data_IF_617835702557
#
_entry.id   IF_617835702557
#
_cell.length_a   1.000
_cell.length_b   1.000
_cell.length_c   1.000
_cell.angle_alpha   90.00
_cell.angle_beta   90.00
_cell.angle_gamma   90.00
#
_symmetry.space_group_name_H-M   'P 1'
#
loop_
_entity.id
_entity.type
_entity.pdbx_description
1 polymer ?
#
# COMPACT_ATOMS: atom_id res chain seq x y z
N UNK A 1 -9.81 20.01 21.22
CA UNK A 1 -8.95 20.20 21.89
C UNK A 1 -7.80 18.89 21.26
N UNK A 2 -6.62 19.28 20.76
CA UNK A 2 -6.11 18.07 19.86
C UNK A 2 -5.76 16.60 21.04
N UNK A 3 -5.80 14.96 20.57
CA UNK A 3 -5.66 13.77 20.78
C UNK A 3 -4.56 14.00 21.77
N UNK A 4 -3.86 14.33 21.19
CA UNK A 4 -2.06 14.54 22.02
C UNK A 4 -2.29 15.58 23.27
N UNK A 5 -2.62 16.84 23.10
CA UNK A 5 -3.20 17.34 24.11
C UNK A 5 -4.00 17.12 25.55
N UNK A 6 -5.18 16.18 25.03
CA UNK A 6 -6.10 15.61 25.98
C UNK A 6 -5.05 14.08 26.63
N UNK A 7 -4.48 13.41 25.82
CA UNK A 7 -3.77 12.70 26.40
C UNK A 7 -2.23 12.96 27.50
N UNK A 8 -1.79 13.78 26.83
CA UNK A 8 -1.20 14.44 27.62
C UNK A 8 -1.43 15.02 29.07
N UNK A 9 -2.85 15.70 29.05
CA UNK A 9 -3.45 16.23 30.13
C UNK A 9 -3.41 15.25 31.24
N UNK A 10 -3.97 14.02 31.05
CA UNK A 10 -4.80 13.11 31.66
C UNK A 10 -3.35 12.38 31.73
N UNK A 11 -2.73 11.93 31.78
CA UNK A 11 -1.36 10.95 31.70
C UNK A 11 -0.35 11.72 32.80
N UNK A 12 -0.04 13.00 32.18
CA UNK A 12 0.54 14.01 32.72
C UNK A 12 0.02 14.35 34.37
N UNK A 13 -1.23 14.69 34.37
CA UNK A 13 -1.84 14.65 35.89
C UNK A 13 -1.83 13.52 36.84
N UNK A 14 -1.96 12.50 35.69
CA UNK A 14 -1.88 10.90 36.74
C UNK A 14 -0.33 10.69 37.11
N UNK A 15 0.42 11.10 36.31
CA UNK A 15 2.00 10.79 36.97
C UNK A 15 2.48 12.05 38.06
N UNK A 16 1.86 13.21 37.74
CA UNK A 16 1.74 14.49 38.88
C UNK A 16 1.39 13.60 40.21
N UNK A 17 0.41 13.14 40.17
CA UNK A 17 -0.68 12.20 41.48
C UNK A 17 0.31 11.54 41.91
N UNK A 18 1.03 10.66 40.83
CA UNK A 18 1.75 9.66 41.80
C UNK A 18 2.92 9.98 42.34
N UNK A 19 3.42 11.03 41.77
CA UNK A 19 4.82 11.44 42.34
C UNK A 19 4.45 12.24 43.78
N UNK A 20 3.11 12.76 43.73
CA UNK A 20 2.63 13.67 44.95
C UNK A 20 2.51 12.60 45.99
N UNK A 21 1.86 11.75 45.50
CA UNK A 21 1.58 9.96 46.77
C UNK A 21 2.85 9.59 47.29
N UNK A 22 3.40 9.48 46.50
CA UNK A 22 5.20 8.83 46.60
C UNK A 22 5.84 10.26 47.60
N UNK A 23 5.76 11.23 47.49
CA UNK A 23 6.27 11.97 48.22
C UNK A 23 5.67 11.73 49.72
N UNK A 24 4.19 11.96 49.53
CA UNK A 24 3.88 11.60 50.97
C UNK A 24 3.90 11.21 52.00
N UNK A 25 3.61 9.68 51.20
CA UNK A 25 3.98 8.80 51.68
C UNK A 25 5.63 8.60 52.30
N UNK A 26 6.66 9.00 51.55
CA UNK A 26 8.12 9.11 51.98
C UNK A 26 8.12 9.90 53.07
N UNK A 27 7.28 11.13 53.58
CA UNK A 27 6.69 12.03 54.60
C UNK A 27 6.09 11.85 56.03
N UNK A 28 5.27 10.59 55.40
CA UNK A 28 4.94 9.91 56.44
C UNK A 28 5.32 9.17 57.36
N UNK A 29 6.33 8.21 56.28
CA UNK A 29 7.19 7.38 56.72
C UNK A 29 8.47 7.95 57.70
N UNK A 30 8.60 8.81 57.02
CA UNK A 30 9.86 9.58 58.09
C UNK A 30 9.23 10.33 59.37
N UNK A 31 8.62 10.48 58.90
CA UNK A 31 7.80 11.59 60.53
C UNK A 31 7.26 10.31 61.65
N UNK A 32 6.84 9.32 61.36
CA UNK A 32 6.74 8.13 62.02
C UNK A 32 7.92 7.52 62.84
N UNK A 33 8.70 7.54 61.99
CA UNK A 33 10.17 6.64 62.29
C UNK A 33 10.38 7.63 63.38
N UNK A 34 10.73 9.23 63.12
CA UNK A 34 11.78 9.56 63.59
C UNK A 34 10.69 10.15 65.32
N UNK A 35 9.57 10.55 64.91
CA UNK A 35 8.91 10.64 66.26
C UNK A 35 8.99 9.48 67.29
N UNK A 36 9.26 8.46 66.79
CA UNK A 36 9.06 6.86 67.63
C UNK A 36 10.54 6.77 68.02
N UNK A 37 11.40 6.90 67.54
CA UNK A 37 12.84 6.31 67.77
C UNK A 37 13.75 7.05 68.73
N UNK A 38 13.97 8.36 68.70
CA UNK A 38 14.55 8.87 69.70
C UNK A 38 14.01 9.55 70.86
N UNK A 39 12.84 9.53 71.43
CA UNK A 39 11.75 10.08 72.37
C UNK A 39 11.40 9.09 73.28
N UNK A 40 11.39 7.82 72.29
CA UNK A 40 11.00 6.17 72.82
C UNK A 40 12.06 5.92 74.00
N UNK A 41 13.39 6.20 73.13
CA UNK A 41 14.74 5.63 73.65
C UNK A 41 15.10 6.33 74.98
N UNK A 42 15.03 7.79 75.17
CA UNK A 42 15.27 8.71 75.75
C UNK A 42 14.48 8.24 77.15
N UNK A 43 12.93 8.69 76.73
CA UNK A 43 12.06 7.94 78.23
C UNK A 43 12.30 6.62 78.38
N UNK A 44 12.56 5.56 77.74
CA UNK A 44 13.13 4.29 78.28
C UNK A 44 14.53 4.08 79.35
N UNK A 45 15.07 5.30 78.61
CA UNK A 45 16.39 5.11 80.17
C UNK A 45 16.39 5.55 81.35
N UNK A 46 15.37 7.27 80.80
CA UNK A 46 15.14 7.81 82.59
C UNK A 46 14.65 6.56 83.11
N UNK A 47 13.89 6.23 82.42
CA UNK A 47 12.75 4.16 83.14
C UNK A 47 13.73 3.50 83.61
N UNK A 48 14.69 3.06 82.59
CA UNK A 48 16.11 2.08 83.48
C UNK A 48 16.66 2.61 84.48
N UNK A 49 17.04 4.60 84.08
CA UNK A 49 18.06 4.94 85.51
C UNK A 49 17.12 4.90 86.79
N UNK A 50 15.29 5.21 86.76
CA UNK A 50 14.43 5.38 88.09
C UNK A 50 14.69 3.81 88.76
N UNK A 51 14.39 2.67 88.10
CA UNK A 51 14.39 1.18 87.92
C UNK A 51 16.04 1.11 88.98
N UNK A 52 17.09 1.16 88.32
CA UNK A 52 18.01 1.00 89.02
C UNK A 52 18.90 2.14 90.15
N UNK A 53 17.93 3.36 90.31
CA UNK A 53 18.15 4.00 91.59
C UNK A 53 17.20 3.52 92.41
N UNK A 54 16.02 3.12 92.40
CA UNK A 54 14.89 2.59 93.18
C UNK A 54 15.69 1.11 93.61
N UNK A 55 16.21 0.43 93.04
CA UNK A 55 17.16 -1.10 93.44
C UNK A 55 18.42 -0.29 94.44
N UNK A 56 18.87 0.27 93.90
CA UNK A 56 20.40 0.79 94.72
C UNK A 56 20.11 1.53 96.27
N UNK A 57 18.44 2.17 96.25
CA UNK A 57 18.02 2.54 97.44
C UNK A 57 17.92 1.50 98.17
N UNK A 58 16.93 0.37 97.94
CA UNK A 58 16.82 -0.92 98.61
C UNK A 58 17.74 -1.72 99.37
N UNK A 59 19.07 -1.39 98.65
CA UNK A 59 20.43 -2.47 99.33
C UNK A 59 20.88 -1.39 99.88
N UNK A 60 20.44 -0.11 100.56
CA UNK A 60 21.44 0.57 100.95
C UNK A 60 22.31 0.62 102.33
N UNK A 61 21.39 0.14 102.97
CA UNK A 61 22.04 -0.95 104.28
C UNK A 61 22.58 -2.26 103.81
N UNK A 62 22.75 -2.53 103.16
CA UNK A 62 23.49 -4.16 102.58
C UNK A 62 24.50 -3.88 102.17
N UNK A 63 24.80 -2.79 101.05
CA UNK A 63 26.01 -2.93 99.93
C UNK A 63 26.19 -1.69 100.32
N UNK A 64 27.52 -1.54 100.40
CA UNK A 64 28.48 -0.13 100.55
C UNK A 64 28.83 0.45 98.51
N UNK A 65 28.48 -0.36 97.84
CA UNK A 65 28.35 0.48 96.78
C UNK A 65 27.21 0.65 96.25
N UNK A 66 26.09 0.39 97.12
CA UNK A 66 24.68 1.47 96.89
C UNK A 66 24.80 2.87 96.26
N UNK A 67 25.49 3.50 97.30
CA UNK A 67 25.19 4.86 96.99
C UNK A 67 26.01 5.62 95.76
N UNK A 68 27.45 4.73 95.37
CA UNK A 68 28.19 4.73 94.13
C UNK A 68 26.81 4.67 92.82
N UNK A 69 26.72 3.43 92.88
CA UNK A 69 25.39 3.07 91.87
C UNK A 69 24.26 4.30 91.61
N UNK A 70 23.43 4.44 92.95
CA UNK A 70 22.94 5.53 92.65
C UNK A 70 23.55 6.62 92.21
N UNK A 71 24.28 7.53 92.66
CA UNK A 71 25.01 8.77 92.41
C UNK A 71 25.27 8.30 90.59
N UNK A 72 26.11 7.20 90.20
CA UNK A 72 26.33 6.85 88.57
C UNK A 72 24.86 7.20 87.68
N UNK A 73 23.38 6.87 88.21
CA UNK A 73 22.10 6.50 87.61
C UNK A 73 21.70 8.20 87.46
N UNK A 74 22.33 8.48 88.83
CA UNK A 74 21.81 10.19 88.81
C UNK A 74 22.25 10.98 88.06
N UNK A 75 23.63 10.85 87.65
CA UNK A 75 24.42 12.00 86.55
C UNK A 75 23.90 11.19 85.08
N UNK A 76 23.74 10.17 85.17
CA UNK A 76 22.61 9.98 83.60
C UNK A 76 21.38 10.72 83.81
N UNK A 77 20.24 10.16 84.73
CA UNK A 77 19.24 11.02 84.75
C UNK A 77 19.25 12.66 84.53
N UNK A 78 20.51 13.58 84.87
CA UNK A 78 20.14 14.79 84.83
C UNK A 78 21.33 15.05 83.29
N UNK A 79 21.29 14.27 82.83
CA UNK A 79 22.02 14.41 81.22
C UNK A 79 21.16 14.02 80.42
N UNK A 80 19.84 13.63 80.52
CA UNK A 80 18.50 12.72 80.01
C UNK A 80 17.28 13.62 80.52
N UNK A 81 17.29 14.71 80.81
CA UNK A 81 15.97 15.48 81.24
C UNK A 81 15.26 14.94 79.65
N UNK A 82 13.89 14.50 79.56
CA UNK A 82 13.17 14.18 78.26
C UNK A 82 11.85 14.91 78.74
N UNK A 83 11.57 15.21 79.36
CA UNK A 83 9.93 15.82 79.65
C UNK A 83 10.07 16.98 81.17
N UNK A 84 9.20 18.09 80.12
CA UNK A 84 9.46 19.33 81.01
C UNK A 84 9.14 19.47 82.45
N UNK A 85 8.75 18.48 83.22
CA UNK A 85 8.57 18.63 84.90
C UNK A 85 9.61 17.15 85.49
N UNK A 86 10.17 16.82 84.67
CA UNK A 86 11.30 15.98 84.70
C UNK A 86 12.59 16.55 85.37
N UNK A 87 13.03 17.81 84.79
CA UNK A 87 13.78 18.51 85.21
C UNK A 87 14.25 19.31 86.99
N UNK A 88 13.06 19.61 87.41
CA UNK A 88 12.35 19.90 88.76
C UNK A 88 13.04 18.88 89.48
N UNK A 89 11.98 17.34 89.30
CA UNK A 89 11.94 16.68 90.07
C UNK A 89 13.40 16.02 90.09
N UNK A 90 14.17 15.57 89.32
CA UNK A 90 15.72 15.36 88.85
C UNK A 90 16.53 16.23 90.27
N UNK A 91 16.61 17.80 89.60
CA UNK A 91 16.72 18.53 91.00
C UNK A 91 16.73 18.40 92.19
N UNK A 92 15.26 17.79 92.94
CA UNK A 92 15.23 17.58 94.34
C UNK A 92 15.29 16.28 94.48
N UNK A 93 15.65 15.67 93.62
CA UNK A 93 16.21 14.03 93.94
C UNK A 93 17.51 14.23 94.28
N UNK A 94 18.11 15.04 93.86
CA UNK A 94 19.84 15.25 93.56
C UNK A 94 20.16 15.89 94.99
N UNK A 95 19.40 16.75 95.65
CA UNK A 95 19.68 17.32 97.29
C UNK A 95 19.16 16.44 98.17
N UNK A 96 17.80 15.69 97.97
CA UNK A 96 17.27 14.60 98.87
C UNK A 96 18.74 13.86 98.84
N UNK A 97 19.47 13.09 97.73
CA UNK A 97 20.74 12.06 97.88
C UNK A 97 21.55 12.56 98.16
N UNK A 98 21.81 14.11 98.07
CA UNK A 98 23.16 14.54 98.50
C UNK A 98 22.73 14.57 100.61
N UNK A 99 21.71 15.37 100.89
CA UNK A 99 20.88 14.33 102.35
C UNK A 99 21.37 13.55 102.56
N UNK A 100 20.89 12.29 102.28
CA UNK A 100 20.84 10.96 102.59
C UNK A 100 22.78 11.01 102.88
N UNK A 101 23.41 11.13 101.61
CA UNK A 101 24.71 10.82 102.00
C UNK A 101 24.94 11.23 103.61
N UNK A 102 24.74 12.02 103.67
CA UNK A 102 25.13 12.36 105.27
C UNK A 102 24.42 11.90 106.21
N UNK A 103 23.06 11.29 106.22
CA UNK A 103 22.58 10.42 107.27
C UNK A 103 22.00 9.04 106.36
N UNK A 104 22.89 8.03 106.21
CA UNK A 104 22.29 6.91 105.15
C UNK A 104 21.24 6.27 105.47
N UNK A 105 21.09 6.18 107.14
CA UNK A 105 19.77 5.41 107.08
C UNK A 105 18.35 6.09 108.05
N UNK A 106 18.40 7.42 107.46
CA UNK A 106 17.56 8.31 107.43
C UNK A 106 15.47 7.74 106.61
N UNK A 107 14.82 6.94 107.12
CA UNK A 107 13.59 6.76 106.21
C UNK A 107 12.95 7.49 105.95
N UNK A 108 13.11 8.91 106.40
CA UNK A 108 12.08 9.68 105.88
C UNK A 108 12.55 10.13 104.61
N UNK A 109 14.27 10.50 104.59
CA UNK A 109 14.73 10.82 102.74
C UNK A 109 14.77 9.73 102.02
N UNK A 110 14.64 8.71 102.49
CA UNK A 110 14.19 7.53 101.97
C UNK A 110 13.08 7.36 100.48
N UNK A 111 11.72 7.82 101.47
CA UNK A 111 10.81 7.13 101.56
C UNK A 111 10.23 9.00 100.71
N UNK A 112 11.31 9.31 100.68
CA UNK A 112 10.99 10.92 99.88
C UNK A 112 11.74 10.62 98.65
N UNK A 113 12.83 10.25 98.25
CA UNK A 113 13.32 9.77 97.01
C UNK A 113 12.96 8.45 96.09
N UNK A 114 12.20 7.73 97.33
CA UNK A 114 11.09 6.87 96.59
C UNK A 114 9.91 7.12 95.87
N UNK A 115 9.61 8.37 96.05
CA UNK A 115 8.35 9.25 95.85
C UNK A 115 8.78 9.61 94.71
N UNK A 116 10.15 10.42 94.73
CA UNK A 116 10.26 11.25 93.25
C UNK A 116 10.73 10.57 92.41
N UNK A 117 11.47 9.30 92.57
CA UNK A 117 11.73 8.44 91.58
C UNK A 117 10.31 8.06 90.69
N UNK A 118 9.54 7.62 91.69
CA UNK A 118 7.88 7.44 90.99
C UNK A 118 7.57 8.18 90.23
N UNK A 119 7.63 9.62 90.63
CA UNK A 119 7.12 10.44 89.70
C UNK A 119 8.17 10.44 88.74
N UNK A 120 9.03 10.77 88.60
CA UNK A 120 9.60 10.47 87.45
C UNK A 120 9.49 9.72 86.48
N UNK A 121 9.02 8.50 86.92
CA UNK A 121 8.95 7.49 86.08
C UNK A 121 7.81 7.50 85.27
N UNK A 122 6.45 7.91 86.27
CA UNK A 122 5.25 8.47 85.85
C UNK A 122 4.94 8.94 85.09
N UNK A 123 5.52 10.03 84.94
CA UNK A 123 5.98 11.19 83.87
C UNK A 123 6.50 10.87 82.74
N UNK A 124 7.28 9.94 82.76
CA UNK A 124 8.18 9.52 81.38
C UNK A 124 6.97 8.50 80.99
N UNK A 125 6.26 7.14 81.77
CA UNK A 125 5.68 6.13 81.17
C UNK A 125 4.46 6.99 80.76
N UNK A 126 3.70 8.09 81.30
CA UNK A 126 2.54 8.32 80.57
C UNK A 126 2.72 9.27 79.51
N UNK A 127 4.00 9.82 79.18
CA UNK A 127 4.26 10.64 77.87
C UNK A 127 4.36 9.12 76.92
N UNK A 128 4.96 8.59 77.31
CA UNK A 128 5.34 7.27 76.18
C UNK A 128 3.87 6.67 75.29
N UNK A 129 2.88 6.99 76.52
CA UNK A 129 1.29 5.87 76.31
C UNK A 129 1.15 7.19 75.28
N UNK A 130 0.79 8.63 75.80
CA UNK A 130 0.66 9.62 74.94
C UNK A 130 0.79 10.20 73.68
N UNK A 131 2.04 9.95 73.34
CA UNK A 131 3.12 9.75 72.22
C UNK A 131 2.70 8.29 71.60
N UNK A 132 2.67 7.18 71.83
CA UNK A 132 2.02 5.97 71.18
C UNK A 132 0.62 6.07 70.64
N UNK A 133 -0.27 6.82 71.25
CA UNK A 133 -1.78 6.91 70.97
C UNK A 133 -1.96 7.84 70.31
N UNK A 134 -0.74 9.26 70.14
CA UNK A 134 -0.60 10.17 68.83
C UNK A 134 -0.39 9.96 67.41
N UNK A 135 0.81 8.41 67.69
CA UNK A 135 1.25 8.01 66.25
C UNK A 135 0.57 6.92 66.18
N UNK A 136 -0.16 6.63 66.00
CA UNK A 136 -1.34 5.57 65.96
C UNK A 136 -2.36 5.95 65.11
N UNK A 137 -2.77 7.01 65.90
CA UNK A 137 -4.08 8.29 65.61
C UNK A 137 -3.54 8.73 63.67
N UNK A 138 -2.51 8.98 64.06
CA UNK A 138 -1.61 9.83 62.71
C UNK A 138 -1.48 8.63 61.97
N UNK A 139 -0.85 7.54 62.14
CA UNK A 139 -0.70 6.54 61.24
C UNK A 139 -2.25 6.22 60.40
N UNK A 140 -3.17 6.16 61.02
CA UNK A 140 -4.32 5.35 60.71
C UNK A 140 -5.01 6.62 59.66
N UNK A 141 -4.99 7.87 60.43
CA UNK A 141 -5.47 9.04 59.65
C UNK A 141 -4.60 8.56 58.27
N UNK A 142 -3.47 8.99 58.15
CA UNK A 142 -2.29 8.68 56.90
C UNK A 142 -3.08 7.73 56.19
N UNK A 143 -2.92 6.89 56.53
CA UNK A 143 -3.48 5.26 56.06
C UNK A 143 -4.42 5.74 55.31
N UNK A 144 -5.93 6.39 55.72
CA UNK A 144 -6.95 6.37 55.12
C UNK A 144 -6.78 7.56 53.79
N UNK A 145 -6.17 8.82 53.98
CA UNK A 145 -5.92 9.61 53.35
C UNK A 145 -4.94 8.87 52.01
N UNK A 146 -4.08 8.05 52.00
CA UNK A 146 -3.20 7.89 50.90
C UNK A 146 -4.36 6.65 50.25
N UNK A 147 -5.14 5.70 50.83
CA UNK A 147 -5.91 4.72 50.28
C UNK A 147 -6.74 5.49 49.44
N UNK A 148 -7.74 6.67 50.08
CA UNK A 148 -8.60 7.51 49.04
C UNK A 148 -7.71 7.74 47.92
N UNK A 149 -6.49 8.56 48.16
CA UNK A 149 -5.64 9.12 47.00
C UNK A 149 -5.56 8.37 46.08
N UNK A 150 -5.11 6.96 46.09
CA UNK A 150 -4.88 5.99 45.72
C UNK A 150 -5.94 5.17 44.73
N UNK A 151 -6.92 5.13 45.70
CA UNK A 151 -8.32 4.91 44.52
C UNK A 151 -8.72 5.77 43.74
N UNK A 152 -8.51 7.08 43.89
CA UNK A 152 -8.99 8.16 43.28
C UNK A 152 -7.97 8.08 41.83
N UNK A 153 -6.38 7.91 42.17
CA UNK A 153 -5.66 7.62 40.98
C UNK A 153 -5.82 6.10 40.69
N UNK A 154 -6.32 5.38 41.06
CA UNK A 154 -6.98 4.20 40.24
C UNK A 154 -7.62 4.15 39.20
N UNK A 155 -8.60 4.95 39.49
CA UNK A 155 -10.34 5.34 38.65
C UNK A 155 -9.91 5.80 37.76
N UNK A 156 -9.05 6.92 37.84
CA UNK A 156 -8.30 7.75 36.77
C UNK A 156 -7.52 7.06 35.53
N UNK A 157 -7.20 6.38 36.14
CA UNK A 157 -5.91 5.52 35.05
C UNK A 157 -7.26 4.31 34.37
N UNK A 158 -8.02 3.63 34.98
CA UNK A 158 -9.14 2.53 34.89
C UNK A 158 -9.91 3.17 33.48
N UNK A 159 -10.14 4.96 33.52
CA UNK A 159 -10.69 5.37 32.81
C UNK A 159 -10.16 5.87 31.96
N UNK A 160 -8.96 5.98 31.68
CA UNK A 160 -7.96 6.71 30.39
C UNK A 160 -7.49 4.88 29.59
N UNK A 161 -7.37 3.79 30.61
CA UNK A 161 -7.56 2.69 29.80
C UNK A 161 -8.66 1.70 29.29
N UNK A 162 -9.26 2.16 29.64
CA UNK A 162 -10.84 1.77 29.24
C UNK A 162 -11.06 3.14 27.80
N UNK A 163 -11.20 4.06 27.86
CA UNK A 163 -11.08 4.76 26.73
C UNK A 163 -10.36 5.11 25.46
N UNK A 164 -9.14 4.67 25.75
CA UNK A 164 -7.86 4.98 24.95
C UNK A 164 -7.83 4.47 23.64
N UNK A 165 -8.68 3.04 23.82
CA UNK A 165 -8.53 1.92 22.39
C UNK A 165 -9.88 2.40 21.69
N UNK A 166 -10.87 3.09 22.29
CA UNK A 166 -12.08 3.45 21.41
C UNK A 166 -11.68 4.70 20.49
N UNK A 167 -10.95 5.72 21.65
CA UNK A 167 -10.97 6.80 20.92
C UNK A 167 -9.95 7.20 20.14
N UNK A 168 -8.55 6.17 20.26
CA UNK A 168 -7.25 6.11 18.92
C UNK A 168 -7.02 5.11 18.09
N UNK A 169 -7.19 4.05 18.83
CA UNK A 169 -6.33 2.61 18.35
C UNK A 169 -7.54 1.87 17.73
N UNK A 170 -8.94 2.43 17.76
CA UNK A 170 -10.05 1.65 16.32
C UNK A 170 -10.19 2.49 15.25
N UNK A 171 -10.37 4.13 15.16
CA UNK A 171 -9.93 4.39 14.17
C UNK A 171 -9.06 4.57 13.50
N UNK A 172 -7.50 4.06 14.14
CA UNK A 172 -6.18 3.79 13.47
C UNK A 172 -6.31 2.38 12.51
N UNK A 173 -7.04 1.38 13.40
CA UNK A 173 -7.03 -0.24 12.58
C UNK A 173 -8.28 0.28 11.48
N UNK A 174 -9.63 0.89 11.43
CA UNK A 174 -10.33 1.08 10.02
C UNK A 174 -9.09 1.67 9.33
N UNK A 175 -8.83 2.86 9.50
CA UNK A 175 -7.87 3.82 8.37
C UNK A 175 -7.09 2.53 7.59
N UNK A 176 -5.94 1.80 8.22
CA UNK A 176 -4.93 0.70 7.67
C UNK A 176 -5.79 -0.32 7.17
N UNK A 177 -7.06 -0.70 7.34
CA UNK A 177 -7.82 -1.46 6.72
C UNK A 177 -8.52 -1.31 5.44
N UNK A 178 -8.82 0.09 5.43
CA UNK A 178 -9.44 0.90 4.10
C UNK A 178 -8.12 1.30 3.11
N UNK A 179 -7.28 1.28 4.04
CA UNK A 179 -5.88 1.52 3.05
C UNK A 179 -5.60 0.53 1.82
N UNK A 180 -5.56 -0.88 3.11
CA UNK A 180 -5.31 -2.14 2.36
C UNK A 180 -6.18 -2.47 1.24
N UNK A 181 -7.38 -2.32 1.55
CA UNK A 181 -8.54 -2.34 0.26
C UNK A 181 -8.44 -1.27 -0.90
N UNK A 182 -7.97 0.00 -0.53
CA UNK A 182 -7.38 0.74 -1.64
C UNK A 182 -6.31 0.19 -2.24
N UNK A 183 -5.28 -0.44 -1.79
CA UNK A 183 -4.11 -0.73 -2.39
C UNK A 183 -4.59 -2.16 -3.20
N UNK A 184 -5.83 -2.92 -3.08
CA UNK A 184 -6.66 -4.26 -3.74
C UNK A 184 -7.57 -2.98 -4.89
N UNK A 185 -7.26 -2.34 -5.37
CA UNK A 185 -8.21 -1.49 -6.34
C UNK A 185 -9.85 -0.81 -5.69
N UNK A 186 -10.03 -1.50 -4.58
CA UNK A 186 -11.34 -0.62 -3.83
C UNK A 186 -11.37 0.71 -3.65
N UNK A 187 -11.56 1.36 -5.02
CA UNK A 187 -11.17 2.44 -4.47
C UNK A 187 -12.32 3.29 -3.58
N UNK A 188 -13.53 2.70 -3.67
CA UNK A 188 -14.91 3.30 -2.83
C UNK A 188 -14.88 3.36 -1.49
N UNK A 189 -13.57 3.06 -1.03
CA UNK A 189 -13.95 2.79 0.76
C UNK A 189 -13.52 4.36 0.93
N UNK A 190 -14.45 4.66 2.13
CA UNK A 190 -14.31 5.82 2.63
C UNK A 190 -14.27 5.59 4.47
N UNK A 191 -13.45 6.80 5.28
CA UNK A 191 -13.23 6.16 6.75
C UNK A 191 -14.27 7.71 7.00
N UNK A 192 -14.96 7.54 8.07
CA UNK A 192 -15.61 8.65 9.11
C UNK A 192 -15.61 8.32 10.50
N UNK A 193 -14.30 9.45 11.22
CA UNK A 193 -14.47 9.46 12.49
C UNK A 193 -15.43 10.67 12.84
N UNK A 194 -16.08 10.24 14.26
CA UNK A 194 -16.49 10.92 14.28
C UNK A 194 -15.37 12.40 15.99
N UNK A 195 -16.34 13.67 15.37
CA UNK A 195 -15.56 15.07 16.33
C UNK A 195 -14.81 15.47 15.91
N UNK A 196 -14.91 16.57 16.65
CA UNK A 196 -13.56 17.46 15.90
C UNK A 196 -11.80 17.44 15.98
N UNK A 197 -11.33 16.51 16.17
CA UNK A 197 -9.96 15.83 16.18
C UNK A 197 -9.25 15.91 14.74
N UNK A 198 -7.64 15.77 15.36
CA UNK A 198 -6.61 14.98 14.13
C UNK A 198 -7.12 14.17 13.23
N UNK A 199 -7.80 13.12 13.38
CA UNK A 199 -8.15 12.12 12.74
C UNK A 199 -9.68 12.14 11.96
N UNK A 200 -10.51 13.42 12.38
CA UNK A 200 -11.30 13.76 11.30
C UNK A 200 -10.44 14.61 9.84
N UNK A 201 -9.87 15.10 10.10
CA UNK A 201 -8.65 15.62 9.41
C UNK A 201 -8.01 14.52 8.51
N UNK A 202 -7.80 13.97 8.96
CA UNK A 202 -6.84 13.03 8.19
C UNK A 202 -7.98 11.94 8.07
N UNK A 203 -9.46 11.20 8.19
CA UNK A 203 -10.63 11.31 7.37
C UNK A 203 -10.85 11.94 6.09
N UNK A 204 -10.94 13.18 6.42
CA UNK A 204 -10.87 13.92 5.00
C UNK A 204 -9.98 14.08 3.98
N UNK A 205 -8.52 13.94 4.17
CA UNK A 205 -7.76 13.73 3.37
C UNK A 205 -8.10 12.43 2.81
N UNK A 206 -7.95 11.37 3.58
CA UNK A 206 -7.98 10.29 3.24
C UNK A 206 -9.20 10.14 1.72
N UNK A 207 -10.44 10.64 2.30
CA UNK A 207 -11.51 10.78 1.67
C UNK A 207 -11.32 11.14 0.27
N UNK A 208 -10.46 12.04 0.54
CA UNK A 208 -10.01 12.75 -0.73
C UNK A 208 -9.57 12.57 -1.93
N UNK A 209 -7.96 11.46 -1.15
CA UNK A 209 -7.26 10.76 -2.04
C UNK A 209 -7.85 9.63 -2.50
N UNK A 210 -8.99 8.98 -1.78
CA UNK A 210 -9.81 7.86 -2.37
C UNK A 210 -10.91 8.26 -3.38
N UNK A 211 -11.11 9.30 -3.49
CA UNK A 211 -12.32 9.96 -4.45
C UNK A 211 -11.49 10.31 -5.79
N UNK A 212 -10.14 10.81 -5.51
CA UNK A 212 -9.37 11.19 -6.41
C UNK A 212 -8.92 10.24 -7.76
N UNK A 213 -8.47 8.75 -6.79
CA UNK A 213 -8.19 7.54 -7.08
C UNK A 213 -9.30 7.38 -8.07
N UNK A 214 -10.34 6.75 -7.18
CA UNK A 214 -11.77 6.24 -8.04
C UNK A 214 -12.09 7.39 -9.11
N UNK A 215 -12.35 8.39 -9.10
CA UNK A 215 -12.47 9.54 -10.69
C UNK A 215 -11.29 9.27 -11.14
N UNK A 216 -9.92 8.77 -11.05
CA UNK A 216 -8.80 8.78 -12.03
C UNK A 216 -9.24 7.17 -12.53
N UNK A 217 -9.38 6.52 -11.83
CA UNK A 217 -9.96 4.51 -12.66
C UNK A 217 -10.82 4.80 -13.29
N UNK A 218 -11.92 5.50 -13.50
CA UNK A 218 -13.26 5.61 -13.87
C UNK A 218 -12.84 6.40 -15.33
N UNK A 219 -12.13 7.45 -15.36
CA UNK A 219 -11.82 8.53 -15.94
C UNK A 219 -11.25 7.08 -16.63
N UNK A 220 -9.89 6.61 -16.75
CA UNK A 220 -9.28 5.89 -17.25
C UNK A 220 -9.62 4.83 -18.01
N UNK A 221 -10.66 4.11 -17.61
CA UNK A 221 -11.50 2.65 -18.01
C UNK A 221 -11.96 3.25 -18.75
N UNK A 222 -12.76 4.41 -18.79
CA UNK A 222 -13.80 5.33 -20.03
C UNK A 222 -13.01 5.56 -21.06
N UNK A 223 -11.91 5.92 -20.62
CA UNK A 223 -10.51 6.49 -21.83
C UNK A 223 -10.48 4.87 -22.57
N UNK A 224 -9.92 4.40 -22.13
CA UNK A 224 -9.27 2.59 -22.50
C UNK A 224 -10.45 2.07 -23.39
N UNK A 225 -12.06 2.34 -22.96
CA UNK A 225 -12.62 2.02 -23.90
C UNK A 225 -13.14 2.49 -25.09
N UNK A 226 -13.23 4.24 -24.86
CA UNK A 226 -13.16 4.93 -25.90
C UNK A 226 -12.46 4.76 -26.77
N UNK A 227 -11.18 4.45 -26.80
CA UNK A 227 -10.07 3.97 -27.44
C UNK A 227 -10.08 2.75 -28.24
N UNK A 228 -10.40 1.93 -27.52
CA UNK A 228 -11.04 -0.01 -27.88
C UNK A 228 -12.21 0.59 -29.32
N UNK A 229 -13.13 1.69 -28.78
CA UNK A 229 -14.04 1.71 -29.52
C UNK A 229 -13.78 2.37 -31.01
N UNK A 230 -13.45 2.97 -30.75
CA UNK A 230 -12.61 4.04 -32.28
C UNK A 230 -11.81 3.30 -32.86
N UNK A 231 -11.16 2.34 -32.19
CA UNK A 231 -9.85 1.53 -33.03
C UNK A 231 -10.96 0.29 -34.00
N UNK A 232 -12.05 -0.74 -33.23
CA UNK A 232 -13.21 -1.29 -33.61
C UNK A 232 -13.54 -0.58 -34.91
N UNK A 233 -14.01 0.15 -34.72
CA UNK A 233 -15.10 1.38 -35.74
C UNK A 233 -14.32 2.04 -36.77
N UNK A 234 -12.91 2.23 -36.71
CA UNK A 234 -11.90 2.01 -37.66
C UNK A 234 -11.86 1.00 -38.40
N UNK A 235 -11.66 0.13 -38.08
CA UNK A 235 -11.44 -0.67 -38.84
C UNK A 235 -12.38 -1.39 -39.55
N UNK A 236 -14.21 -1.60 -38.67
CA UNK A 236 -14.95 -2.09 -39.59
C UNK A 236 -14.94 -0.65 -40.82
N UNK A 237 -14.39 0.34 -40.55
CA UNK A 237 -14.68 1.33 -41.79
C UNK A 237 -13.77 1.11 -42.78
N UNK A 238 -12.82 0.31 -42.88
CA UNK A 238 -11.64 -0.24 -43.78
C UNK A 238 -12.58 -1.12 -45.09
N UNK A 239 -12.38 -0.26 -46.08
CA UNK A 239 -13.09 -1.18 -47.14
C UNK A 239 -12.57 -2.76 -47.59
N UNK A 240 -11.21 -2.86 -47.17
CA UNK A 240 -10.61 -4.14 -47.26
C UNK A 240 -11.25 -5.65 -46.58
N UNK A 241 -11.47 -6.48 -46.49
CA UNK A 241 -11.45 -8.01 -45.46
C UNK A 241 -10.56 -7.69 -45.06
N UNK A 242 -10.44 -7.89 -43.29
CA UNK A 242 -9.12 -8.06 -42.99
C UNK A 242 -9.63 -9.27 -41.49
N UNK A 243 -8.96 -10.12 -41.41
CA UNK A 243 -8.72 -10.85 -40.06
C UNK A 243 -7.14 -10.97 -39.73
N UNK A 244 -7.99 -10.93 -37.95
CA UNK A 244 -6.38 -10.81 -37.03
C UNK A 244 -6.50 -12.28 -36.06
N UNK A 245 -5.37 -12.97 -35.83
CA UNK A 245 -5.47 -14.07 -35.18
C UNK A 245 -3.80 -14.27 -34.42
N UNK A 246 -3.86 -14.46 -33.45
CA UNK A 246 -2.53 -14.65 -32.40
C UNK A 246 -1.25 -15.90 -32.52
N UNK A 247 -0.67 -16.04 -31.77
CA UNK A 247 0.39 -16.84 -32.22
C UNK A 247 -0.02 -18.40 -31.98
N UNK A 248 -1.31 -18.34 -31.30
CA UNK A 248 -1.94 -19.87 -30.72
C UNK A 248 -3.17 -20.23 -32.33
N UNK A 249 -2.98 -19.22 -33.15
CA UNK A 249 -4.15 -18.88 -34.40
C UNK A 249 -5.33 -18.93 -33.98
N UNK A 250 -5.68 -18.60 -32.27
CA UNK A 250 -7.10 -17.77 -32.41
C UNK A 250 -7.37 -16.22 -32.96
N UNK A 251 -8.65 -16.34 -33.63
CA UNK A 251 -8.62 -15.45 -34.37
C UNK A 251 -9.42 -14.23 -33.35
N UNK A 252 -8.96 -12.81 -33.16
CA UNK A 252 -8.93 -11.74 -32.02
C UNK A 252 -10.04 -10.55 -32.74
N UNK A 253 -9.70 -10.58 -34.23
CA UNK A 253 -9.71 -9.36 -35.00
C UNK A 253 -10.01 -9.83 -36.36
N UNK A 254 -11.81 -9.32 -36.53
CA UNK A 254 -12.19 -9.32 -37.93
C UNK A 254 -13.07 -8.61 -38.24
N UNK A 255 -13.14 -7.68 -39.32
CA UNK A 255 -14.11 -6.75 -39.73
C UNK A 255 -15.50 -7.23 -41.05
N UNK A 256 -16.19 -6.25 -40.55
CA UNK A 256 -17.60 -6.65 -41.00
C UNK A 256 -17.12 -6.93 -42.85
N UNK A 257 -16.16 -6.13 -43.57
CA UNK A 257 -15.95 -6.91 -44.40
C UNK A 257 -15.75 -8.06 -44.79
N UNK A 258 -15.08 -8.67 -44.29
CA UNK A 258 -14.31 -10.20 -44.08
C UNK A 258 -15.71 -11.09 -43.98
N UNK A 259 -16.16 -10.44 -42.91
CA UNK A 259 -17.74 -11.20 -42.55
C UNK A 259 -18.59 -11.63 -43.87
N UNK A 260 -18.68 -10.34 -44.70
CA UNK A 260 -19.28 -10.18 -46.09
C UNK A 260 -19.02 -11.00 -47.05
N UNK A 261 -17.17 -11.20 -47.16
CA UNK A 261 -16.86 -11.61 -47.88
C UNK A 261 -16.56 -13.36 -47.71
N UNK A 262 -16.63 -13.98 -46.49
CA UNK A 262 -16.89 -14.96 -46.14
C UNK A 262 -17.77 -16.01 -46.07
N UNK A 263 -18.93 -14.88 -45.49
CA UNK A 263 -20.60 -15.66 -45.42
C UNK A 263 -20.81 -15.73 -43.98
N UNK A 264 -19.43 -15.75 -43.17
CA UNK A 264 -19.50 -16.11 -41.55
C UNK A 264 -20.11 -14.94 -40.69
N UNK A 265 -20.37 -15.47 -39.73
CA UNK A 265 -20.57 -14.84 -38.43
C UNK A 265 -19.61 -14.10 -37.57
N UNK A 266 -19.57 -13.08 -36.86
CA UNK A 266 -18.50 -12.88 -35.90
C UNK A 266 -18.81 -14.04 -34.92
N UNK A 267 -19.82 -14.17 -34.26
CA UNK A 267 -19.65 -14.99 -33.21
C UNK A 267 -18.79 -16.43 -33.69
N UNK A 268 -18.97 -17.05 -35.14
CA UNK A 268 -18.12 -18.09 -35.51
C UNK A 268 -16.79 -18.28 -35.36
N UNK A 269 -16.25 -16.76 -35.81
CA UNK A 269 -14.74 -16.11 -35.82
C UNK A 269 -14.03 -16.08 -35.07
N UNK A 270 -14.66 -14.86 -33.79
CA UNK A 270 -14.17 -14.59 -32.72
C UNK A 270 -13.91 -15.72 -31.90
N UNK A 271 -12.13 -15.42 -31.34
CA UNK A 271 -12.15 -16.51 -30.27
C UNK A 271 -12.40 -18.02 -31.09
N UNK A 272 -12.35 -18.68 -32.10
CA UNK A 272 -12.21 -19.73 -32.65
C UNK A 272 -10.78 -19.86 -33.12
N UNK A 273 -10.36 -21.11 -33.47
CA UNK A 273 -8.81 -21.09 -34.35
C UNK A 273 -9.26 -21.97 -35.45
N UNK A 274 -8.82 -20.79 -36.35
CA UNK A 274 -9.02 -20.18 -37.84
C UNK A 274 -8.19 -21.55 -38.46
N UNK A 275 -7.40 -22.54 -38.43
CA UNK A 275 -7.14 -23.93 -38.90
C UNK A 275 -8.22 -24.76 -38.60
N UNK A 276 -8.94 -24.56 -37.48
CA UNK A 276 -10.43 -25.68 -37.76
C UNK A 276 -11.18 -25.24 -38.67
N UNK A 277 -11.47 -23.38 -39.11
CA UNK A 277 -12.10 -23.11 -40.00
C UNK A 277 -12.14 -23.10 -41.09
N UNK A 278 -10.83 -23.01 -41.29
CA UNK A 278 -10.09 -23.34 -42.83
C UNK A 278 -10.30 -24.71 -43.71
N UNK A 279 -10.57 -25.53 -42.63
CA UNK A 279 -10.75 -27.02 -43.17
C UNK A 279 -12.51 -27.09 -43.56
N UNK A 280 -13.69 -26.25 -43.32
CA UNK A 280 -15.15 -25.88 -43.76
C UNK A 280 -14.92 -24.59 -44.62
N UNK A 281 -13.83 -23.61 -44.74
CA UNK A 281 -14.33 -22.51 -45.54
C UNK A 281 -12.64 -22.71 -46.75
N UNK A 282 -13.18 -22.81 -48.25
CA UNK A 282 -11.84 -22.81 -49.09
C UNK A 282 -11.13 -21.22 -49.33
N UNK A 283 -12.09 -20.37 -48.70
CA UNK A 283 -11.21 -18.36 -48.72
C UNK A 283 -10.31 -18.85 -47.62
N UNK A 284 -11.07 -19.41 -46.31
CA UNK A 284 -10.02 -19.11 -45.74
C UNK A 284 -8.94 -19.88 -45.30
N UNK A 285 -8.60 -21.02 -46.06
CA UNK A 285 -7.98 -21.89 -46.51
C UNK A 285 -7.04 -21.52 -47.28
N UNK A 286 -6.96 -20.90 -48.17
CA UNK A 286 -6.24 -19.90 -49.30
C UNK A 286 -5.76 -18.14 -48.42
N UNK A 287 -6.32 -18.40 -47.56
CA UNK A 287 -5.76 -17.33 -46.67
C UNK A 287 -4.55 -17.69 -45.95
N UNK A 288 -4.91 -18.58 -45.45
CA UNK A 288 -3.29 -19.24 -44.39
C UNK A 288 -2.67 -20.28 -44.65
N UNK A 289 -2.56 -20.57 -46.45
CA UNK A 289 -1.87 -21.40 -46.99
C UNK A 289 -0.35 -21.32 -47.08
N UNK A 290 -0.37 -20.04 -47.63
CA UNK A 290 1.18 -19.66 -48.52
C UNK A 290 2.25 -19.59 -47.62
N UNK A 291 1.43 -19.77 -45.96
CA UNK A 291 2.74 -19.57 -44.24
C UNK A 291 3.44 -20.97 -44.06
N UNK A 292 2.41 -21.73 -44.69
CA UNK A 292 2.37 -23.62 -44.23
C UNK A 292 2.76 -23.87 -45.27
N UNK A 293 2.78 -23.54 -46.80
CA UNK A 293 3.47 -24.35 -47.58
C UNK A 293 4.98 -25.29 -47.64
N UNK A 294 5.95 -24.11 -46.82
CA UNK A 294 7.42 -23.96 -46.30
C UNK A 294 7.73 -25.00 -45.51
N UNK A 295 6.48 -26.06 -45.20
CA UNK A 295 7.22 -27.26 -44.62
C UNK A 295 7.20 -28.52 -45.64
N UNK A 296 6.46 -28.15 -46.70
CA UNK A 296 6.95 -29.34 -47.57
C UNK A 296 6.38 -28.75 -49.37
N UNK A 297 7.97 -29.19 -50.00
CA UNK A 297 8.34 -29.52 -51.23
C UNK A 297 8.00 -28.48 -52.08
N UNK A 298 9.20 -28.32 -52.95
CA UNK A 298 9.36 -27.78 -54.50
C UNK A 298 7.97 -27.16 -55.30
N UNK A 299 8.10 -25.66 -55.89
CA UNK A 299 8.47 -25.62 -56.97
C UNK A 299 8.23 -24.02 -57.56
N UNK A 300 9.38 -23.92 -58.35
CA UNK A 300 9.55 -22.66 -59.02
C UNK A 300 8.12 -22.18 -59.78
N UNK A 301 7.11 -21.54 -58.91
CA UNK A 301 6.04 -20.58 -59.36
C UNK A 301 6.67 -19.30 -58.16
N UNK A 302 6.32 -18.33 -58.91
CA UNK A 302 6.36 -17.20 -57.85
C UNK A 302 4.37 -17.09 -57.24
N UNK A 303 4.42 -17.89 -55.83
CA UNK A 303 3.05 -17.46 -55.25
C UNK A 303 2.33 -17.03 -55.35
N UNK A 304 1.35 -17.10 -56.44
CA UNK A 304 0.34 -15.60 -56.73
C UNK A 304 -0.55 -15.30 -56.02
N UNK A 305 0.02 -14.26 -55.18
CA UNK A 305 -0.48 -13.64 -53.98
C UNK A 305 -1.80 -13.42 -53.89
N UNK A 306 -2.46 -14.45 -55.13
CA UNK A 306 -4.22 -13.70 -55.56
C UNK A 306 -5.03 -14.69 -55.17
N UNK A 307 -6.02 -14.36 -54.52
CA UNK A 307 -6.80 -15.42 -54.15
C UNK A 307 -8.06 -15.13 -55.05
N UNK A 308 -8.90 -15.78 -55.87
CA UNK A 308 -9.51 -16.11 -56.87
C UNK A 308 -11.03 -16.81 -55.85
N UNK A 309 -12.05 -16.21 -55.93
CA UNK A 309 -13.29 -16.64 -55.17
C UNK A 309 -14.40 -16.61 -56.56
N UNK A 310 -14.69 -17.65 -56.71
CA UNK A 310 -16.55 -17.44 -57.93
C UNK A 310 -17.76 -17.81 -56.42
N UNK A 311 -18.19 -16.14 -56.69
CA UNK A 311 -19.21 -15.91 -55.94
C UNK A 311 -20.47 -15.53 -56.20
N UNK A 312 -21.25 -16.48 -56.35
CA UNK A 312 -22.53 -16.53 -57.08
C UNK A 312 -22.65 -16.54 -59.05
N UNK A 313 -21.29 -16.81 -59.62
CA UNK A 313 -21.32 -16.89 -60.85
C UNK A 313 -20.54 -15.43 -60.92
N UNK A 314 -19.82 -14.79 -60.22
CA UNK A 314 -18.82 -13.88 -60.75
C UNK A 314 -17.38 -13.86 -60.27
N UNK A 315 -16.40 -13.88 -61.07
CA UNK A 315 -14.77 -13.80 -60.38
C UNK A 315 -14.59 -12.85 -59.63
N UNK A 316 -14.22 -12.84 -58.30
CA UNK A 316 -13.56 -12.30 -57.31
C UNK A 316 -12.29 -12.59 -57.17
N UNK A 317 -11.53 -11.26 -57.60
CA UNK A 317 -10.13 -11.54 -57.69
C UNK A 317 -9.13 -10.88 -55.92
N UNK A 318 -9.00 -11.80 -55.39
CA UNK A 318 -7.93 -10.67 -54.09
C UNK A 318 -6.91 -10.61 -54.01
N UNK A 319 -5.93 -9.70 -53.83
CA UNK A 319 -4.70 -9.81 -53.05
C UNK A 319 -4.34 -9.76 -51.78
N UNK A 320 -3.38 -11.13 -50.99
CA UNK A 320 -3.61 -10.99 -49.92
C UNK A 320 -2.22 -10.19 -49.24
N UNK A 321 -2.39 -9.47 -48.46
CA UNK A 321 -1.63 -9.00 -47.91
C UNK A 321 -1.03 -9.61 -46.45
N UNK A 322 -0.40 -10.15 -45.89
CA UNK A 322 -0.11 -10.58 -44.33
C UNK A 322 0.78 -9.58 -43.69
N UNK A 323 0.93 -9.10 -42.25
CA UNK A 323 1.65 -8.12 -41.88
C UNK A 323 1.98 -8.65 -40.56
N UNK A 324 2.73 -8.98 -39.91
CA UNK A 324 3.01 -9.46 -38.41
C UNK A 324 3.00 -8.09 -37.22
N UNK A 325 2.16 -8.76 -36.09
CA UNK A 325 2.02 -7.46 -35.45
C UNK A 325 3.69 -8.53 -34.01
N UNK A 326 4.45 -7.42 -34.07
CA UNK A 326 5.24 -7.11 -32.98
C UNK A 326 5.16 -6.27 -32.33
N UNK A 327 5.80 -6.25 -31.14
CA UNK A 327 5.49 -5.46 -29.87
C UNK A 327 7.14 -5.62 -29.09
N UNK A 328 7.34 -4.64 -29.55
CA UNK A 328 8.88 -4.40 -29.03
C UNK A 328 8.82 -3.57 -27.65
N UNK A 329 9.00 -4.17 -26.75
CA UNK A 329 9.55 -3.53 -25.14
C UNK A 329 10.07 -2.85 -25.09
N UNK A 330 9.85 -1.60 -24.50
CA UNK A 330 11.18 -0.61 -24.61
C UNK A 330 12.01 -0.82 -23.25
N UNK A 331 11.97 -2.12 -22.25
CA UNK A 331 12.83 -2.70 -21.41
C UNK A 331 13.24 -3.67 -21.83
N UNK A 332 12.93 -4.80 -23.01
CA UNK A 332 13.75 -5.26 -23.37
C UNK A 332 13.64 -5.52 -24.45
N UNK A 333 15.29 -6.03 -25.27
CA UNK A 333 15.35 -5.54 -26.56
C UNK A 333 14.80 -7.18 -27.59
N UNK A 334 14.26 -7.68 -27.26
CA UNK A 334 13.23 -8.94 -28.11
C UNK A 334 11.97 -8.26 -28.14
N UNK A 335 12.00 -8.67 -29.63
CA UNK A 335 10.44 -8.14 -30.45
C UNK A 335 9.87 -9.94 -30.36
N UNK A 336 8.70 -9.36 -29.80
CA UNK A 336 7.71 -10.23 -29.14
C UNK A 336 6.83 -10.17 -30.49
N UNK A 337 6.62 -11.38 -30.98
CA UNK A 337 5.24 -11.42 -32.05
C UNK A 337 4.32 -11.93 -31.61
N UNK A 338 3.36 -11.09 -31.22
CA UNK A 338 1.94 -11.30 -30.95
C UNK A 338 1.24 -11.78 -31.83
N UNK A 339 1.10 -11.63 -33.22
CA UNK A 339 -0.05 -12.66 -33.95
C UNK A 339 0.29 -11.92 -35.16
N UNK A 340 -0.82 -12.19 -36.20
CA UNK A 340 -0.70 -11.98 -37.51
C UNK A 340 -2.16 -11.10 -38.30
N UNK A 341 -2.31 -10.33 -38.89
CA UNK A 341 -3.04 -9.24 -39.94
C UNK A 341 -3.07 -10.03 -41.11
N UNK A 342 -3.90 -10.12 -41.76
CA UNK A 342 -4.02 -10.62 -43.13
C UNK A 342 -5.23 -9.54 -43.57
N UNK A 343 -4.79 -8.85 -44.73
CA UNK A 343 -5.62 -8.38 -45.88
C UNK A 343 -5.67 -8.60 -46.73
N UNK A 344 -7.35 -8.48 -47.26
CA UNK A 344 -7.70 -9.23 -48.74
C UNK A 344 -7.92 -7.26 -49.31
N UNK A 345 -7.18 -7.32 -50.49
CA UNK A 345 -7.23 -6.43 -51.61
C UNK A 345 -7.70 -6.79 -52.48
N UNK A 346 -8.95 -6.13 -53.07
CA UNK A 346 -10.29 -6.68 -54.18
C UNK A 346 -9.16 -5.81 -55.01
N UNK A 347 -8.90 -6.95 -56.25
CA UNK A 347 -8.06 -6.16 -57.07
C UNK A 347 -8.90 -7.03 -58.54
N UNK A 348 -10.16 -6.97 -58.59
CA UNK A 348 -10.94 -7.20 -59.81
C UNK A 348 -11.71 -6.63 -60.69
N UNK A 349 -11.83 -5.33 -59.97
CA UNK A 349 -11.69 -4.21 -61.43
C UNK A 349 -10.12 -3.82 -62.22
N UNK A 350 -9.24 -4.15 -61.19
CA UNK A 350 -7.92 -3.95 -62.17
C UNK A 350 -7.94 -4.95 -62.68
N UNK A 351 -8.35 -6.48 -62.44
CA UNK A 351 -7.79 -7.72 -63.30
C UNK A 351 -8.94 -7.53 -64.70
N UNK A 352 -10.34 -7.23 -64.13
CA UNK A 352 -11.06 -6.82 -65.88
C UNK A 352 -10.85 -5.75 -66.42
N UNK A 353 -9.74 -4.65 -66.07
CA UNK A 353 -9.61 -3.33 -67.10
C UNK A 353 -8.20 -4.25 -67.66
N UNK A 354 -7.17 -4.94 -67.06
CA UNK A 354 -6.13 -5.62 -67.83
C UNK A 354 -6.51 -6.80 -68.72
N UNK A 355 -7.17 -7.41 -68.37
CA UNK A 355 -8.02 -8.55 -69.41
C UNK A 355 -8.46 -7.69 -70.61
N UNK A 356 -9.67 -6.82 -70.07
CA UNK A 356 -9.82 -5.69 -71.61
C UNK A 356 -9.31 -4.84 -72.11
N UNK A 357 -7.81 -4.91 -71.75
CA UNK A 357 -6.68 -3.90 -72.22
C UNK A 357 -6.11 -5.07 -73.05
N UNK A 358 -5.73 -5.96 -72.80
CA UNK A 358 -5.04 -7.02 -73.49
C UNK A 358 -6.34 -7.60 -74.33
N UNK A 359 -7.25 -8.17 -74.45
CA UNK A 359 -8.23 -8.50 -75.72
C UNK A 359 -8.58 -7.55 -76.32
N UNK A 360 -8.87 -5.97 -75.90
CA UNK A 360 -8.55 -4.71 -76.67
C UNK A 360 -7.65 -4.34 -77.76
N UNK A 361 -6.33 -4.66 -77.19
CA UNK A 361 -4.89 -4.73 -78.38
C UNK A 361 -4.84 -6.14 -78.89
N UNK A 362 -5.31 -7.31 -78.20
CA UNK A 362 -5.15 -8.22 -79.50
C UNK A 362 -6.39 -7.93 -80.62
N UNK A 363 -8.03 -7.61 -80.16
CA UNK A 363 -8.51 -7.74 -81.39
C UNK A 363 -8.21 -6.65 -81.94
N UNK A 364 -7.64 -5.59 -82.19
CA UNK A 364 -7.16 -4.20 -82.69
C UNK A 364 -5.69 -4.23 -83.88
N UNK A 365 -5.27 -5.44 -83.16
CA UNK A 365 -4.15 -5.63 -83.57
C UNK A 365 -4.56 -6.67 -85.36
N UNK A 366 -5.26 -7.45 -84.93
CA UNK A 366 -5.77 -8.79 -86.27
C UNK A 366 -6.70 -7.76 -86.77
N UNK A 367 -7.48 -7.03 -87.06
CA UNK A 367 -8.39 -5.87 -87.32
C UNK A 367 -7.61 -4.98 -88.50
N UNK A 368 -6.44 -4.53 -87.48
CA UNK A 368 -5.67 -3.87 -88.92
C UNK A 368 -5.14 -4.32 -89.85
N UNK A 369 -3.80 -5.37 -89.42
CA UNK A 369 -3.39 -6.75 -89.86
C UNK A 369 -3.62 -7.40 -91.30
N UNK A 370 -5.47 -7.31 -91.44
CA UNK A 370 -6.24 -7.76 -92.39
C UNK A 370 -6.21 -6.85 -93.27
N UNK A 371 -6.45 -5.60 -93.35
CA UNK A 371 -6.45 -4.72 -94.37
C UNK A 371 -4.85 -4.43 -94.78
N UNK A 372 -4.05 -4.04 -94.21
CA UNK A 372 -2.46 -3.75 -94.51
C UNK A 372 -1.92 -5.00 -94.94
N UNK A 373 -2.23 -6.02 -94.90
CA UNK A 373 -1.90 -7.34 -95.65
C UNK A 373 -2.62 -7.46 -96.70
N UNK A 374 -4.07 -6.92 -97.23
CA UNK A 374 -4.40 -6.87 -98.48
C UNK A 374 -3.69 -5.60 -99.32
N UNK A 375 -3.62 -4.25 -98.85
CA UNK A 375 -3.04 -3.30 -99.09
C UNK A 375 -1.74 -4.00 -99.64
N UNK A 376 -1.07 -4.37 -98.83
CA UNK A 376 0.70 -5.03 -99.07
C UNK A 376 0.63 -5.85 -100.34
N UNK A 377 -0.28 -7.11 -100.06
CA UNK A 377 -0.83 -7.75 -101.82
C UNK A 377 -1.71 -7.17 -102.84
N UNK A 378 -2.16 -5.96 -103.13
CA UNK A 378 -2.37 -5.32 -103.88
C UNK A 378 -1.10 -4.62 -104.65
N UNK A 379 -0.37 -4.05 -103.69
CA UNK A 379 0.98 -3.47 -103.96
C UNK A 379 2.31 -4.78 -104.82
N UNK A 380 2.33 -5.80 -103.83
CA UNK A 380 2.83 -6.57 -105.11
C UNK A 380 2.10 -7.41 -106.14
N UNK A 381 0.72 -7.03 -106.42
CA UNK A 381 0.30 -7.35 -107.25
C UNK A 381 0.63 -6.39 -108.39
N UNK A 382 0.79 -4.85 -108.13
CA UNK A 382 1.25 -3.82 -108.99
C UNK A 382 2.57 -3.89 -109.72
N UNK A 383 3.52 -4.43 -108.70
CA UNK A 383 4.91 -4.50 -108.89
C UNK A 383 5.23 -5.86 -109.87
N UNK A 384 3.88 -6.42 -110.08
CA UNK A 384 4.36 -8.27 -110.91
C UNK A 384 4.63 -7.35 -111.92
N UNK A 385 5.05 -7.63 -113.38
CA UNK A 385 5.11 -6.61 -114.63
C UNK A 385 4.23 -7.70 -115.29
N UNK A 386 2.87 -9.26 -114.83
CA UNK A 386 2.34 -9.47 -115.78
C UNK A 386 1.05 -8.74 -115.11
N UNK A 387 0.53 -7.66 -114.32
CA UNK A 387 -0.50 -6.75 -114.47
C UNK A 387 -0.50 -5.45 -115.02
N UNK A 388 1.15 -5.32 -115.51
CA UNK A 388 1.13 -4.20 -115.87
C UNK A 388 2.64 -3.37 -116.04
N UNK A 389 3.07 -2.47 -116.95
CA UNK A 389 4.40 -1.87 -116.60
C UNK A 389 4.53 -0.34 -116.22
N UNK A 390 4.62 -0.96 -114.50
CA UNK A 390 4.89 0.74 -114.22
C UNK A 390 5.94 2.00 -114.63
N UNK A 391 5.78 3.64 -114.94
CA UNK A 391 7.17 3.73 -115.04
C UNK A 391 7.59 4.24 -114.18
N UNK A 392 8.73 4.83 -113.84
CA UNK A 392 9.90 5.15 -112.83
C UNK A 392 8.66 5.67 -111.53
N UNK A 393 8.37 6.94 -111.76
CA UNK A 393 7.53 7.42 -110.84
C UNK A 393 6.65 6.92 -110.26
N UNK A 394 5.82 6.10 -110.55
CA UNK A 394 4.87 4.82 -110.30
C UNK A 394 5.14 4.20 -109.56
N UNK A 395 6.92 3.44 -109.66
CA UNK A 395 7.33 2.23 -109.26
C UNK A 395 7.71 2.88 -108.08
N UNK A 396 8.43 4.25 -107.82
CA UNK A 396 8.61 4.92 -106.34
C UNK A 396 7.52 4.99 -105.52
N UNK A 397 6.41 5.44 -105.73
CA UNK A 397 5.28 5.33 -105.18
C UNK A 397 4.86 3.90 -104.76
N UNK A 398 4.97 3.42 -105.36
CA UNK A 398 4.32 1.85 -104.99
C UNK A 398 5.36 1.18 -103.95
N UNK A 399 6.71 1.45 -104.19
CA UNK A 399 8.23 1.37 -103.26
C UNK A 399 7.70 1.82 -102.07
N UNK A 400 7.14 3.09 -101.91
CA UNK A 400 7.25 3.88 -100.89
C UNK A 400 6.16 3.52 -99.92
N UNK A 401 4.48 3.32 -100.83
CA UNK A 401 3.64 2.58 -100.10
C UNK A 401 4.01 1.16 -99.52
N UNK A 402 4.90 0.29 -99.59
CA UNK A 402 4.97 -0.91 -99.43
C UNK A 402 5.78 -0.92 -97.85
N UNK A 403 6.56 -0.01 -98.28
CA UNK A 403 7.75 0.66 -96.92
C UNK A 403 7.10 0.82 -95.95
N UNK A 404 5.70 1.80 -96.00
CA UNK A 404 4.61 1.98 -95.04
C UNK A 404 3.61 1.22 -94.88
N UNK A 405 3.62 0.52 -95.85
CA UNK A 405 2.52 -1.19 -95.45
C UNK A 405 3.78 -2.16 -94.15
N UNK A 406 4.88 -2.27 -94.79
CA UNK A 406 5.51 -2.91 -93.91
C UNK A 406 5.93 -2.38 -92.21
N UNK A 407 6.71 -1.17 -92.43
CA UNK A 407 6.37 -0.44 -90.78
C UNK A 407 4.85 -0.41 -90.22
N UNK A 408 3.86 -0.38 -90.49
CA UNK A 408 2.55 -0.42 -90.17
C UNK A 408 2.76 -1.64 -89.59
N UNK A 409 2.38 -3.07 -90.19
CA UNK A 409 2.94 -4.32 -89.96
C UNK A 409 3.94 -4.20 -88.73
N UNK A 410 4.94 -4.19 -89.12
CA UNK A 410 6.25 -4.04 -87.81
C UNK A 410 5.20 -2.92 -86.72
N UNK A 411 5.09 -2.63 -86.41
CA UNK A 411 4.29 -1.27 -85.25
C UNK A 411 3.08 -2.40 -84.96
N UNK A 412 2.56 -2.59 -85.58
CA UNK A 412 1.31 -3.43 -84.94
C UNK A 412 1.84 -4.57 -84.30
N UNK A 413 2.79 -5.72 -84.82
CA UNK A 413 3.78 -6.33 -83.69
C UNK A 413 4.38 -6.28 -82.25
N UNK A 414 4.96 -4.80 -82.71
CA UNK A 414 5.43 -4.84 -81.58
C UNK A 414 4.75 -4.53 -80.45
N UNK A 415 3.40 -3.39 -80.97
CA UNK A 415 2.17 -3.23 -79.80
C UNK A 415 1.72 -4.34 -78.93
N UNK A 416 1.33 -5.30 -79.85
CA UNK A 416 0.82 -6.65 -79.52
C UNK A 416 2.19 -7.58 -78.76
N UNK A 417 3.60 -7.45 -78.42
CA UNK A 417 4.59 -7.65 -77.80
C UNK A 417 5.08 -7.19 -76.98
N UNK A 418 4.19 -5.74 -76.26
CA UNK A 418 4.46 -5.42 -75.48
C UNK A 418 2.82 -5.50 -74.39
N UNK A 419 1.79 -6.20 -74.66
CA UNK A 419 1.17 -6.47 -73.78
C UNK A 419 0.89 -7.93 -73.52
N UNK A 420 1.89 -9.18 -74.23
CA UNK A 420 2.09 -10.31 -73.71
C UNK A 420 2.92 -10.05 -72.54
#
# INVERSE_FOLDING_TARGET
MKIKTKLNLGIGFLFILIILLAFLSIKIIDSLSTASENILKDNKETIAYTKNMLKALSEIDKNKDALETFEKFLIKQKLNITEIRENELTHNLSEDFNLLKKNPSDEAIIGKLQSTLFEIMSINLNAIELKNIIADNVAKKSILLISALSLFCFMIALILFLKLPGNISNPIQQLITSIKQIAANDYSQRVNFGGHNELEELAVSFNTMAGKLEEYNKISVAKLLTEKKISETLINKIHYPIIGFDTAMKVNLVNDEFLKVTGLSNAELIGANILEIATGNDLISQVIVDRFSDMTISHNNVPDKRIHVDRLGKDIYFEKEIQEIVLTNQNDKRDHLMGYVVILKNVTKYMELDLAKTNFIATISHELKTPVSAIKFSLQLLENKKTGTLNTEQYELVKSCDEDANNLLKIISELLNLTQ
#
